data_IF_392562488078
#
_entry.id   IF_392562488078
#
_cell.length_a   1.000
_cell.length_b   1.000
_cell.length_c   1.000
_cell.angle_alpha   90.00
_cell.angle_beta   90.00
_cell.angle_gamma   90.00
#
_symmetry.space_group_name_H-M   'P 1'
#
loop_
_entity.id
_entity.type
_entity.pdbx_description
1 polymer ?
#
# COMPACT_ATOMS: atom_id res chain seq x y z
N UNK A 1 -12.40 11.18 -3.27
CA UNK A 1 -11.01 9.87 -3.08
C UNK A 1 -9.79 10.87 -2.75
N UNK A 2 -9.03 10.49 -2.26
CA UNK A 2 -7.13 10.82 -2.06
C UNK A 2 -6.64 10.01 -2.95
N UNK A 3 -5.49 11.28 -3.38
CA UNK A 3 -4.97 10.01 -4.02
C UNK A 3 -3.33 10.34 -3.40
N UNK A 4 -2.82 9.01 -3.47
CA UNK A 4 -1.54 9.36 -2.36
C UNK A 4 -0.50 8.74 -3.35
N UNK A 5 1.18 9.14 -3.00
CA UNK A 5 2.26 9.01 -3.36
C UNK A 5 2.64 7.91 -2.59
N UNK A 6 2.67 7.09 -3.82
CA UNK A 6 3.27 5.42 -2.50
C UNK A 6 4.69 5.14 -3.26
N UNK A 7 5.89 5.09 -2.22
CA UNK A 7 7.00 4.40 -2.78
C UNK A 7 7.15 3.08 -2.57
N UNK A 8 7.22 2.33 -3.59
CA UNK A 8 7.75 0.38 -3.35
C UNK A 8 8.89 0.72 -2.59
N UNK A 9 8.48 -0.35 -1.67
CA UNK A 9 9.48 -0.41 -0.58
C UNK A 9 10.29 -1.91 -1.16
N UNK A 10 11.32 -3.01 -0.27
CA UNK A 10 12.37 -3.45 0.04
C UNK A 10 11.33 -4.09 0.94
N UNK A 11 10.84 -5.95 0.52
CA UNK A 11 10.13 -6.41 1.72
C UNK A 11 10.91 -6.63 2.91
N UNK A 12 12.34 -6.92 2.73
CA UNK A 12 13.38 -6.89 3.87
C UNK A 12 13.27 -5.78 4.89
N UNK A 13 14.09 -4.96 4.26
CA UNK A 13 14.61 -3.72 5.04
C UNK A 13 14.02 -2.73 4.93
N UNK A 14 12.36 -2.54 4.23
CA UNK A 14 11.80 -1.34 4.41
C UNK A 14 11.89 -0.54 3.73
N UNK A 15 13.09 -0.41 3.38
CA UNK A 15 13.64 0.96 2.30
C UNK A 15 12.93 1.04 0.78
N UNK A 16 12.70 2.64 1.22
CA UNK A 16 12.20 2.85 -0.29
C UNK A 16 13.20 2.70 -1.10
N UNK A 17 12.73 2.31 -2.35
CA UNK A 17 13.16 2.10 -3.99
C UNK A 17 13.33 3.21 -4.72
N UNK A 18 12.82 4.46 -4.55
CA UNK A 18 12.55 5.33 -5.61
C UNK A 18 12.09 5.27 -6.74
N UNK A 19 10.82 4.16 -6.83
CA UNK A 19 10.05 3.84 -7.65
C UNK A 19 8.48 4.21 -6.93
N UNK A 20 8.17 5.01 -7.53
CA UNK A 20 6.81 6.15 -7.27
C UNK A 20 5.99 5.76 -8.30
N UNK A 21 4.89 5.32 -7.10
CA UNK A 21 2.93 5.76 -8.51
C UNK A 21 2.17 6.47 -7.64
N UNK A 22 1.25 7.31 -7.92
CA UNK A 22 -0.32 7.16 -7.55
C UNK A 22 -1.10 6.40 -7.59
N UNK A 23 -1.54 6.20 -6.20
CA UNK A 23 -2.44 5.52 -6.08
C UNK A 23 -4.24 5.96 -5.54
N UNK A 24 -5.38 5.69 -5.78
CA UNK A 24 -6.72 6.03 -5.39
C UNK A 24 -6.94 5.42 -3.99
N UNK A 25 -7.08 6.16 -3.11
CA UNK A 25 -7.30 5.59 -1.48
C UNK A 25 -8.36 5.01 -1.30
N UNK A 26 -8.73 4.08 -1.57
CA UNK A 26 -10.02 3.54 -1.16
C UNK A 26 -9.92 2.91 0.35
N UNK A 27 -9.36 2.91 1.09
CA UNK A 27 -8.85 2.62 2.38
C UNK A 27 -8.93 3.40 3.77
N UNK A 28 -8.80 4.65 3.33
CA UNK A 28 -8.31 5.73 4.30
C UNK A 28 -6.60 5.55 4.95
N UNK A 29 -5.54 5.68 4.19
CA UNK A 29 -4.30 5.20 4.36
C UNK A 29 -3.87 6.74 5.00
N UNK A 30 -3.28 6.87 6.01
CA UNK A 30 -2.34 7.87 6.64
C UNK A 30 -1.06 7.94 6.05
N UNK A 31 -0.55 9.37 6.34
CA UNK A 31 1.36 9.23 5.89
C UNK A 31 1.82 8.32 6.48
N UNK A 32 3.03 7.41 5.96
CA UNK A 32 3.92 6.66 6.82
C UNK A 32 3.35 5.19 6.83
N UNK A 33 2.34 4.84 6.44
CA UNK A 33 1.48 3.47 6.71
C UNK A 33 2.18 2.68 5.42
N UNK A 34 2.55 1.55 5.84
CA UNK A 34 2.74 0.50 4.74
C UNK A 34 1.22 0.03 4.21
N UNK A 35 1.21 0.31 2.57
CA UNK A 35 -0.25 -0.46 1.96
C UNK A 35 0.32 -1.26 1.17
N UNK A 36 -0.93 -2.31 0.93
CA UNK A 36 -1.01 -3.28 -0.43
C UNK A 36 -2.05 -2.43 -1.53
N UNK A 37 -1.77 -1.94 -2.07
CA UNK A 37 -2.13 -2.15 -4.12
C UNK A 37 -2.35 -2.92 -5.00
N UNK A 38 -3.10 -2.35 -5.90
CA UNK A 38 -3.35 -3.39 -6.60
C UNK A 38 -3.31 -2.31 -8.04
N UNK A 39 -2.69 -2.97 -9.29
CA UNK A 39 -2.89 -1.66 -10.67
C UNK A 39 -3.05 -3.07 -11.46
N UNK A 40 -3.55 -2.28 -12.58
CA UNK A 40 -4.04 -2.55 -14.05
C UNK A 40 -5.89 -2.43 -13.37
N UNK A 41 -6.30 -3.37 -14.17
CA UNK A 41 -7.70 -3.41 -14.19
C UNK A 41 -8.55 -3.51 -13.02
N UNK A 42 -7.67 -4.41 -12.16
CA UNK A 42 -8.05 -4.88 -10.85
C UNK A 42 -8.45 -4.32 -10.07
N UNK A 43 -7.55 -2.22 -9.97
CA UNK A 43 -7.81 -1.07 -9.53
C UNK A 43 -9.12 -0.60 -9.43
N UNK A 44 -10.20 -1.01 -10.18
CA UNK A 44 -11.64 -0.29 -10.14
C UNK A 44 -12.99 -0.98 -8.96
N UNK A 45 -11.67 -2.50 -8.66
CA UNK A 45 -12.95 -3.49 -7.85
C UNK A 45 -13.34 -3.02 -6.69
N UNK A 46 -13.37 -2.00 -6.64
CA UNK A 46 -13.96 -1.77 -5.68
C UNK A 46 -15.40 -0.41 -5.42
N UNK A 47 -16.17 -0.18 -4.61
CA UNK A 47 -17.26 0.19 -4.55
C UNK A 47 -16.72 1.67 -4.73
N UNK A 48 -15.74 2.48 -4.14
CA UNK A 48 -15.13 3.91 -4.66
C UNK A 48 -14.18 3.98 -5.73
N UNK A 49 -13.99 2.83 -6.47
CA UNK A 49 -12.82 2.82 -7.65
C UNK A 49 -14.11 2.70 -9.24
N UNK A 50 -15.23 1.76 -8.70
CA UNK A 50 -16.09 1.42 -9.76
C UNK A 50 -16.03 2.40 -10.72
N UNK A 51 -16.14 2.61 -11.43
CA UNK A 51 -16.73 3.47 -13.25
C UNK A 51 -15.66 4.64 -13.33
N UNK A 52 -14.43 4.34 -12.50
CA UNK A 52 -13.53 5.42 -12.80
C UNK A 52 -12.30 4.80 -13.51
N UNK A 53 -11.68 6.03 -14.30
CA UNK A 53 -9.76 5.31 -14.59
C UNK A 53 -9.24 5.19 -13.87
N UNK A 54 -9.41 4.13 -12.87
CA UNK A 54 -8.24 3.60 -12.23
C UNK A 54 -7.24 3.07 -12.87
N UNK A 55 -6.13 2.78 -12.19
CA UNK A 55 -4.93 2.05 -12.79
C UNK A 55 -3.70 1.27 -11.77
N UNK A 56 -4.28 2.28 -10.34
CA UNK A 56 -3.70 1.83 -9.21
C UNK A 56 -5.04 2.40 -7.99
N UNK A 57 -4.78 1.21 -6.96
CA UNK A 57 -5.74 1.35 -6.15
C UNK A 57 -5.13 0.96 -4.54
N UNK A 58 -5.12 1.52 -3.56
CA UNK A 58 -4.90 1.15 -2.46
C UNK A 58 -5.80 -0.16 -1.86
N UNK A 59 -5.87 -0.94 -1.41
CA UNK A 59 -7.02 -2.14 -0.80
C UNK A 59 -6.89 -2.44 0.55
N UNK A 60 -5.69 -2.07 1.22
CA UNK A 60 -5.35 -2.61 2.75
C UNK A 60 -4.61 -1.44 2.81
N UNK A 61 -4.58 -1.41 4.33
CA UNK A 61 -3.70 -1.10 5.38
C UNK A 61 -2.79 -2.13 5.81
N UNK A 62 -0.97 -2.40 5.70
CA UNK A 62 -0.56 -3.35 6.35
C UNK A 62 0.00 -3.54 7.62
N UNK A 63 -0.43 -4.41 8.23
CA UNK A 63 -0.31 -4.54 9.68
C UNK A 63 0.88 -5.39 10.54
N UNK A 64 1.18 -6.47 9.47
CA UNK A 64 2.12 -7.40 9.65
C UNK A 64 2.89 -7.43 8.51
N UNK A 65 4.14 -7.81 8.28
CA UNK A 65 4.98 -8.29 7.13
C UNK A 65 5.58 -9.40 7.45
N UNK A 66 5.79 -10.75 7.61
CA UNK A 66 6.18 -12.10 7.47
C UNK A 66 7.28 -12.71 6.28
N UNK A 67 8.23 -12.70 6.23
CA UNK A 67 9.23 -13.43 5.73
C UNK A 67 9.86 -14.28 6.00
N UNK A 68 9.58 -15.76 6.02
CA UNK A 68 9.95 -16.84 6.38
C UNK A 68 10.35 -17.30 8.07
N UNK A 69 8.38 -16.86 8.23
CA UNK A 69 8.42 -17.00 9.56
C UNK A 69 8.87 -16.39 10.84
N UNK A 70 9.22 -14.71 9.96
CA UNK A 70 9.99 -13.63 10.47
C UNK A 70 9.22 -12.60 10.34
N UNK A 71 8.60 -11.97 11.39
CA UNK A 71 7.88 -10.49 11.58
C UNK A 71 9.34 -9.61 11.13
N UNK A 72 9.40 -8.98 9.72
CA UNK A 72 10.10 -7.88 9.40
C UNK A 72 9.52 -6.91 9.43
N UNK A 73 7.98 -6.83 9.57
CA UNK A 73 6.83 -5.28 10.27
C UNK A 73 6.37 -5.78 11.16
N UNK A 74 5.59 -4.93 12.21
CA UNK A 74 4.35 -4.57 12.91
C UNK A 74 3.97 -2.90 13.03
N UNK A 75 2.91 -3.13 12.74
CA UNK A 75 2.38 -1.47 12.83
C UNK A 75 1.62 -1.53 14.64
N UNK A 76 2.90 -0.14 14.81
CA UNK A 76 2.74 0.51 16.37
C UNK A 76 3.60 -0.28 16.88
N UNK A 77 4.54 -0.78 16.59
CA UNK A 77 5.54 -1.39 17.45
C UNK A 77 6.96 -0.55 16.75
N UNK A 78 7.48 0.40 17.16
CA UNK A 78 8.54 1.27 16.80
C UNK A 78 9.50 -0.18 16.51
N UNK A 79 10.40 -0.04 15.55
CA UNK A 79 10.97 -0.95 15.00
C UNK A 79 12.19 -1.32 16.20
N UNK A 80 12.69 -2.55 16.25
CA UNK A 80 13.57 -3.15 17.53
C UNK A 80 14.65 -1.82 17.96
#
# INVERSE_FOLDING_TARGET
IKFLLLEKINPVTLAGKEDYLVAMDSVGAGLDEIVFYVSGSSSRLTRVTEGKPSDAAIIAIVDNIDIEGKAVFRKGKEGP
#
